data_IF_420323768023
#
_entry.id   IF_420323768023
#
_cell.length_a   1.000
_cell.length_b   1.000
_cell.length_c   1.000
_cell.angle_alpha   90.00
_cell.angle_beta   90.00
_cell.angle_gamma   90.00
#
_symmetry.space_group_name_H-M   'P 1'
#
loop_
_entity.id
_entity.type
_entity.pdbx_description
1 polymer ?
#
# COMPACT_ATOMS: atom_id res chain seq x y z
N UNK A 1 29.13 -3.91 30.59
CA UNK A 1 28.45 -2.95 31.53
C UNK A 1 27.14 -2.88 30.83
N UNK A 2 25.99 -3.35 30.91
CA UNK A 2 24.51 -3.05 29.88
C UNK A 2 23.84 -2.02 30.65
N UNK A 3 23.37 -1.30 30.15
CA UNK A 3 22.79 -0.57 30.81
C UNK A 3 21.79 -0.18 29.70
N UNK A 4 20.40 -0.78 31.46
CA UNK A 4 19.25 -0.61 31.23
C UNK A 4 18.90 0.49 30.80
N UNK A 5 18.02 0.83 29.76
CA UNK A 5 17.08 2.49 29.45
C UNK A 5 16.19 1.64 28.74
N UNK A 6 15.33 0.74 29.66
CA UNK A 6 13.56 0.12 29.17
C UNK A 6 12.87 0.71 30.31
N UNK A 7 13.15 2.39 30.32
CA UNK A 7 11.77 2.70 30.87
C UNK A 7 11.53 3.82 30.31
N UNK A 8 10.10 4.16 29.83
CA UNK A 8 9.51 5.34 29.18
C UNK A 8 9.45 6.00 27.98
N UNK A 9 8.88 4.54 27.32
CA UNK A 9 8.81 5.35 25.83
C UNK A 9 6.85 5.43 25.55
N UNK A 10 6.64 6.24 26.42
CA UNK A 10 4.97 6.95 26.40
C UNK A 10 4.94 7.91 25.17
N UNK A 11 3.69 7.99 24.15
CA UNK A 11 2.94 8.17 23.06
C UNK A 11 4.31 8.58 21.61
N UNK A 12 3.69 7.90 20.65
CA UNK A 12 4.59 8.32 19.60
C UNK A 12 5.48 8.93 19.01
N UNK A 13 6.87 8.86 19.07
CA UNK A 13 7.67 9.70 18.67
C UNK A 13 7.65 10.22 16.96
N UNK A 14 6.96 11.69 16.55
CA UNK A 14 6.71 11.98 15.60
C UNK A 14 7.62 12.65 14.98
N UNK A 15 9.26 12.44 14.97
CA UNK A 15 10.45 13.34 15.58
C UNK A 15 10.97 13.52 13.90
N UNK A 16 10.80 12.57 13.19
CA UNK A 16 11.10 12.62 11.62
C UNK A 16 10.95 14.43 11.57
N UNK A 17 10.49 15.28 11.54
CA UNK A 17 10.04 16.52 11.26
C UNK A 17 11.64 17.23 11.76
N UNK A 18 12.08 16.45 12.87
CA UNK A 18 12.89 17.27 14.10
C UNK A 18 14.47 16.67 13.45
N UNK A 19 14.13 15.83 12.97
CA UNK A 19 15.51 14.76 12.58
C UNK A 19 15.66 15.63 10.92
N UNK A 20 14.91 16.37 10.40
CA UNK A 20 15.82 16.31 8.51
C UNK A 20 16.66 17.41 9.03
N UNK A 21 17.73 16.85 8.22
CA UNK A 21 18.66 18.12 8.04
C UNK A 21 18.47 19.16 6.98
N UNK A 22 19.23 20.27 7.07
CA UNK A 22 19.16 20.74 5.87
C UNK A 22 19.06 20.70 4.44
N UNK A 23 17.56 20.75 4.10
CA UNK A 23 17.60 20.75 2.40
C UNK A 23 16.30 21.11 2.10
N UNK A 24 16.48 20.58 0.54
CA UNK A 24 14.92 21.07 -0.31
C UNK A 24 13.56 20.52 0.45
N UNK A 25 13.46 19.38 0.96
CA UNK A 25 12.67 18.81 1.69
C UNK A 25 12.55 19.65 3.07
N UNK A 26 13.22 19.75 3.94
CA UNK A 26 13.24 20.49 5.33
C UNK A 26 12.51 22.09 4.56
N UNK A 27 13.24 22.98 3.78
CA UNK A 27 13.21 24.22 2.92
C UNK A 27 11.51 23.99 2.74
N UNK A 28 10.72 23.10 2.34
CA UNK A 28 9.57 23.00 1.72
C UNK A 28 8.68 22.79 2.75
N UNK A 29 9.37 21.73 3.92
CA UNK A 29 7.85 21.68 4.78
C UNK A 29 8.38 23.13 5.71
N UNK A 30 8.96 23.66 5.91
CA UNK A 30 9.13 24.92 7.18
C UNK A 30 8.31 26.11 6.22
N UNK A 31 8.68 26.19 4.98
CA UNK A 31 7.81 27.52 4.52
C UNK A 31 6.57 26.84 4.27
N UNK A 32 6.01 25.52 4.03
CA UNK A 32 4.13 25.32 4.47
C UNK A 32 3.62 25.36 5.43
N UNK A 33 4.54 24.88 6.68
CA UNK A 33 4.38 25.53 8.22
C UNK A 33 3.95 26.60 8.51
N UNK A 34 4.71 27.80 8.00
CA UNK A 34 4.73 29.00 7.90
C UNK A 34 3.51 29.56 7.48
N UNK A 35 3.02 28.76 6.06
CA UNK A 35 1.78 29.07 5.48
C UNK A 35 0.45 29.03 5.29
N UNK A 36 0.76 27.85 5.82
CA UNK A 36 -0.75 27.48 6.76
C UNK A 36 -1.08 28.00 8.19
N UNK A 37 -2.51 28.50 7.62
CA UNK A 37 -3.61 29.47 8.49
C UNK A 37 -4.18 28.08 9.68
N UNK A 38 -3.12 27.66 10.41
CA UNK A 38 -3.61 26.93 11.84
C UNK A 38 -4.61 27.40 12.68
N UNK A 39 -4.52 28.52 12.87
CA UNK A 39 -6.42 29.07 13.39
C UNK A 39 -7.38 28.56 12.75
N UNK A 40 -7.71 29.21 11.37
CA UNK A 40 -8.40 28.67 10.73
C UNK A 40 -8.87 27.32 11.25
N UNK A 41 -8.19 26.48 10.93
CA UNK A 41 -7.87 24.66 10.65
C UNK A 41 -8.39 24.17 12.32
N UNK A 42 -8.36 24.92 13.55
CA UNK A 42 -8.31 25.10 14.63
C UNK A 42 -10.23 25.14 15.27
N UNK A 43 -10.22 26.33 14.31
CA UNK A 43 -12.10 27.19 14.36
C UNK A 43 -12.78 25.48 13.29
N UNK A 44 -12.51 25.28 12.30
CA UNK A 44 -12.71 24.64 11.92
C UNK A 44 -13.23 22.85 12.18
N UNK A 45 -11.64 22.77 12.80
CA UNK A 45 -11.97 21.28 13.39
C UNK A 45 -13.08 21.48 14.69
N UNK A 46 -12.85 22.23 15.34
CA UNK A 46 -14.08 22.56 16.48
C UNK A 46 -15.50 23.13 16.13
N UNK A 47 -15.61 23.31 14.72
CA UNK A 47 -17.21 23.49 14.37
C UNK A 47 -17.53 22.25 13.61
N UNK A 48 -16.56 21.49 13.03
CA UNK A 48 -17.19 19.70 13.36
C UNK A 48 -17.47 19.53 14.23
N UNK A 49 -16.63 19.41 15.53
CA UNK A 49 -17.06 18.52 16.31
C UNK A 49 -17.71 19.86 17.06
N UNK A 50 -19.04 20.04 16.93
CA UNK A 50 -20.04 21.13 17.70
C UNK A 50 -19.46 21.96 18.77
N UNK A 51 -18.50 22.66 18.07
CA UNK A 51 -17.67 23.94 19.03
C UNK A 51 -16.85 23.50 19.84
N UNK A 52 -16.69 22.08 20.35
CA UNK A 52 -15.20 22.02 21.30
C UNK A 52 -14.12 22.91 20.73
N UNK A 53 -13.61 23.06 22.13
CA UNK A 53 -12.26 23.47 21.87
C UNK A 53 -11.31 22.79 21.84
N UNK A 54 -9.94 23.04 21.11
CA UNK A 54 -9.19 22.37 20.50
C UNK A 54 -7.42 23.04 20.32
N UNK A 55 -6.66 22.65 20.56
CA UNK A 55 -5.53 23.03 20.57
C UNK A 55 -4.86 21.76 19.83
N UNK A 56 -3.51 22.28 18.89
CA UNK A 56 -2.35 21.59 18.13
C UNK A 56 -1.47 21.12 19.10
N UNK A 57 -1.32 19.53 18.78
CA UNK A 57 0.03 19.45 19.58
C UNK A 57 1.47 19.52 19.00
N UNK A 58 2.34 19.86 19.70
CA UNK A 58 3.54 20.61 19.48
C UNK A 58 4.12 18.96 18.38
N UNK A 59 4.07 17.99 18.09
CA UNK A 59 4.61 16.76 17.26
C UNK A 59 4.08 16.94 15.86
N UNK A 60 5.15 17.01 15.14
CA UNK A 60 5.01 17.07 13.64
C UNK A 60 5.48 15.58 12.45
N UNK A 61 4.11 15.46 12.57
CA UNK A 61 4.20 14.41 11.14
C UNK A 61 5.12 14.87 9.66
N UNK A 62 5.74 14.05 9.30
CA UNK A 62 5.80 14.64 8.14
C UNK A 62 5.95 13.07 6.64
N UNK A 63 5.49 13.00 5.65
CA UNK A 63 5.64 12.32 4.79
C UNK A 63 5.91 13.23 3.66
N UNK A 64 6.66 12.47 2.45
CA UNK A 64 6.90 13.04 1.04
C UNK A 64 5.68 14.13 0.08
N UNK A 65 4.78 13.51 0.22
CA UNK A 65 3.44 14.80 -0.27
C UNK A 65 2.54 15.52 1.10
N UNK A 66 2.46 14.87 2.54
CA UNK A 66 1.39 15.58 3.66
C UNK A 66 2.24 15.40 4.42
N UNK A 67 2.17 17.10 5.68
CA UNK A 67 2.46 17.23 6.48
C UNK A 67 1.27 17.01 7.35
N UNK A 68 1.49 16.56 8.80
CA UNK A 68 0.26 15.54 9.85
C UNK A 68 0.77 16.54 10.75
N UNK A 69 -0.30 17.10 11.58
CA UNK A 69 -0.69 17.48 12.83
C UNK A 69 -1.93 16.80 14.04
N UNK A 70 -1.72 16.87 14.98
CA UNK A 70 -2.48 16.29 15.98
C UNK A 70 -3.36 17.91 16.69
N UNK A 71 -4.91 17.31 16.20
CA UNK A 71 -5.52 18.73 16.95
C UNK A 71 -6.31 17.78 18.49
N UNK A 72 -5.76 18.17 19.60
CA UNK A 72 -6.29 17.46 20.88
C UNK A 72 -7.79 18.57 20.90
N UNK A 73 -8.63 18.04 21.28
CA UNK A 73 -9.98 18.39 21.87
C UNK A 73 -9.75 18.84 23.38
N UNK A 74 -10.56 19.38 23.91
CA UNK A 74 -11.03 19.34 25.20
C UNK A 74 -11.67 18.58 26.10
N UNK A 75 -12.41 17.56 25.19
CA UNK A 75 -12.74 16.78 25.89
C UNK A 75 -12.00 15.27 25.23
N UNK A 76 -11.11 15.45 25.74
CA UNK A 76 -9.89 14.89 25.60
C UNK A 76 -9.56 13.39 23.91
N UNK A 77 -10.49 13.95 23.16
CA UNK A 77 -10.69 13.04 22.33
C UNK A 77 -9.60 14.06 21.09
N UNK A 78 -8.40 12.66 20.60
CA UNK A 78 -7.74 13.08 19.35
C UNK A 78 -7.87 13.26 17.93
N UNK A 79 -7.94 14.41 17.15
CA UNK A 79 -8.18 14.07 15.72
C UNK A 79 -6.56 13.81 14.94
N UNK A 80 -5.93 13.98 13.82
CA UNK A 80 -5.41 13.51 12.71
C UNK A 80 -5.68 14.81 11.82
N UNK A 81 -4.79 16.27 11.81
CA UNK A 81 -4.90 16.73 10.71
C UNK A 81 -3.87 16.30 9.57
N UNK A 82 -4.39 15.84 8.68
CA UNK A 82 -3.08 15.46 7.22
C UNK A 82 -3.22 16.55 6.28
N UNK A 83 -2.04 17.41 6.29
CA UNK A 83 -1.95 18.69 4.93
C UNK A 83 -1.35 17.90 3.61
N UNK A 84 -1.95 18.36 2.41
CA UNK A 84 -1.22 18.68 1.16
C UNK A 84 0.21 19.35 1.69
N UNK A 85 0.96 19.04 1.41
CA UNK A 85 2.20 19.94 0.86
C UNK A 85 2.37 20.15 -0.57
N UNK A 86 2.75 21.51 -1.17
CA UNK A 86 2.95 22.13 -2.30
C UNK A 86 3.82 21.09 -3.22
N UNK A 87 3.95 20.96 -4.53
CA UNK A 87 4.65 20.51 -5.46
C UNK A 87 6.06 20.97 -5.32
N UNK A 88 7.23 20.04 -5.31
CA UNK A 88 8.14 20.37 -5.34
C UNK A 88 8.26 20.75 -6.94
N UNK A 89 8.12 20.88 -7.86
CA UNK A 89 8.22 21.21 -9.34
C UNK A 89 7.05 22.60 -9.62
N UNK A 90 7.67 23.57 -9.62
CA UNK A 90 7.40 24.73 -10.51
C UNK A 90 6.42 24.08 -11.50
N UNK A 91 5.44 25.16 -11.52
CA UNK A 91 4.54 25.21 -13.23
C UNK A 91 4.05 23.83 -13.76
N UNK A 92 3.91 22.45 -13.07
CA UNK A 92 3.15 21.71 -13.49
C UNK A 92 1.42 21.89 -12.89
N UNK A 93 0.42 21.68 -14.24
CA UNK A 93 -0.76 21.40 -14.13
C UNK A 93 -1.26 20.36 -13.81
N UNK A 94 -0.46 19.67 -12.72
CA UNK A 94 -1.11 18.54 -12.09
C UNK A 94 -1.66 18.59 -11.08
N UNK A 95 -3.09 19.82 -10.68
CA UNK A 95 -3.64 20.42 -9.58
C UNK A 95 -4.75 19.56 -9.58
N UNK A 96 -5.80 19.25 -11.29
CA UNK A 96 -6.79 18.21 -11.43
C UNK A 96 -6.45 16.77 -11.11
N UNK A 97 -4.68 16.60 -11.55
CA UNK A 97 -5.13 14.72 -11.11
C UNK A 97 -4.90 14.47 -9.52
N UNK A 98 -4.31 15.56 -8.65
CA UNK A 98 -4.13 15.60 -7.21
C UNK A 98 -5.41 15.86 -6.66
N UNK A 99 -6.09 16.91 -6.81
CA UNK A 99 -7.88 16.89 -6.41
C UNK A 99 -8.60 15.21 -6.40
N UNK A 100 -8.56 14.62 -7.62
CA UNK A 100 -9.02 13.86 -7.85
C UNK A 100 -8.12 12.54 -6.71
N UNK A 101 -7.42 12.75 -6.28
CA UNK A 101 -6.65 11.19 -5.42
C UNK A 101 -7.26 11.57 -3.80
N UNK A 102 -7.71 12.63 -3.24
CA UNK A 102 -8.21 12.72 -2.02
C UNK A 102 -9.72 12.19 -2.11
N UNK A 103 -10.85 12.65 -3.37
CA UNK A 103 -11.68 11.92 -3.48
C UNK A 103 -11.54 10.89 -3.33
N UNK A 104 -11.16 10.15 -4.38
CA UNK A 104 -10.84 8.42 -4.24
C UNK A 104 -10.37 7.61 -3.17
N UNK A 105 -9.26 8.61 -2.73
CA UNK A 105 -9.09 7.94 -1.12
C UNK A 105 -10.46 8.22 -0.14
N UNK A 106 -10.98 9.33 -0.11
CA UNK A 106 -12.00 9.34 0.89
C UNK A 106 -13.61 8.31 0.46
N UNK A 107 -13.61 7.71 -1.05
CA UNK A 107 -14.99 7.28 -1.48
C UNK A 107 -14.54 6.39 -1.34
N UNK A 108 -12.79 5.52 -1.69
CA UNK A 108 -12.49 4.20 -0.87
C UNK A 108 -12.51 3.75 0.59
N UNK A 109 -12.21 4.86 1.49
CA UNK A 109 -12.48 4.59 2.72
C UNK A 109 -13.87 4.36 2.97
N UNK A 110 -15.11 5.04 2.64
CA UNK A 110 -16.56 4.72 2.56
C UNK A 110 -16.67 3.53 2.32
N UNK A 111 -16.50 3.05 1.08
CA UNK A 111 -16.46 2.11 0.38
C UNK A 111 -16.11 0.46 1.59
N UNK A 112 -15.08 0.35 2.03
CA UNK A 112 -14.60 -0.30 3.11
C UNK A 112 -15.33 -0.11 4.34
N UNK A 113 -15.43 0.81 4.57
CA UNK A 113 -16.10 0.99 5.74
C UNK A 113 -17.47 0.96 5.65
N UNK A 114 -18.12 0.50 4.87
CA UNK A 114 -19.62 0.51 4.36
C UNK A 114 -19.55 -1.24 4.64
N UNK A 115 -18.99 -1.92 3.62
CA UNK A 115 -18.84 -3.41 3.70
C UNK A 115 -18.15 -4.61 4.44
N UNK A 116 -16.89 -3.44 5.18
CA UNK A 116 -16.63 -4.65 6.25
C UNK A 116 -16.49 -3.71 7.25
N UNK A 117 -15.32 -4.96 8.01
CA UNK A 117 -15.73 -4.57 9.72
C UNK A 117 -14.01 -4.11 9.85
N UNK A 118 -13.08 -3.79 8.60
CA UNK A 118 -11.49 -3.30 8.83
C UNK A 118 -11.73 -2.29 9.67
N UNK A 119 -10.61 -1.97 11.21
CA UNK A 119 -10.70 -0.79 11.57
C UNK A 119 -10.13 -0.05 10.39
N UNK A 120 -10.99 0.97 10.41
CA UNK A 120 -10.37 2.62 9.71
C UNK A 120 -10.07 4.09 10.48
N UNK A 121 -9.67 4.68 10.54
CA UNK A 121 -9.55 6.02 10.94
C UNK A 121 -10.93 6.54 10.12
N UNK A 122 -12.29 7.18 10.77
CA UNK A 122 -12.84 7.84 10.41
C UNK A 122 -12.74 9.45 10.23
N UNK A 123 -13.15 9.84 8.88
CA UNK A 123 -13.00 11.22 7.80
C UNK A 123 -13.71 11.56 8.93
N UNK A 124 -13.54 12.98 9.20
CA UNK A 124 -14.70 13.79 9.87
C UNK A 124 -14.79 15.04 9.19
N UNK A 125 -13.77 15.27 7.90
CA UNK A 125 -13.83 16.59 7.23
C UNK A 125 -12.91 16.58 6.15
N UNK A 126 -13.51 16.72 4.82
CA UNK A 126 -11.95 17.14 3.91
C UNK A 126 -12.27 18.83 3.16
N UNK A 127 -11.05 19.11 3.22
CA UNK A 127 -11.21 21.00 2.04
C UNK A 127 -10.18 20.30 1.33
N UNK A 128 -10.50 20.45 -0.47
CA UNK A 128 -9.65 20.02 -1.23
C UNK A 128 -9.34 21.51 -1.75
N UNK A 129 -9.93 22.42 -1.43
CA UNK A 129 -9.30 23.31 -1.90
C UNK A 129 -8.08 24.75 -1.19
N UNK A 130 -7.30 25.00 -2.36
CA UNK A 130 -5.95 25.27 -1.64
C UNK A 130 -6.22 26.95 -1.12
N UNK A 131 -7.35 27.49 -1.58
CA UNK A 131 -7.64 28.75 -1.44
C UNK A 131 -8.60 29.08 -0.36
N UNK A 132 -8.80 27.62 0.83
CA UNK A 132 -9.73 27.95 1.49
C UNK A 132 -9.07 28.77 2.58
N UNK A 133 -9.69 29.33 3.91
CA UNK A 133 -9.31 30.12 5.10
C UNK A 133 -8.13 29.28 5.69
N UNK A 134 -7.61 28.14 5.60
CA UNK A 134 -6.84 27.92 6.35
C UNK A 134 -5.33 27.12 5.49
N UNK A 135 -5.45 27.66 3.97
CA UNK A 135 -4.53 27.84 2.72
C UNK A 135 -4.07 26.54 2.52
N UNK A 136 -4.40 25.68 2.74
CA UNK A 136 -3.82 24.36 2.26
C UNK A 136 -5.19 23.36 2.03
N UNK A 137 -5.34 21.98 0.99
CA UNK A 137 -6.19 21.29 1.65
C UNK A 137 -5.60 20.38 2.41
N UNK A 138 -6.66 19.72 3.01
CA UNK A 138 -6.71 18.90 4.44
C UNK A 138 -7.39 17.99 4.11
N UNK A 139 -7.73 16.71 5.04
CA UNK A 139 -8.04 15.86 5.84
C UNK A 139 -8.30 16.21 7.56
N UNK A 140 -9.35 16.23 7.87
CA UNK A 140 -9.37 15.50 9.52
C UNK A 140 -9.48 14.26 9.84
N UNK A 141 -9.29 12.95 10.51
CA UNK A 141 -10.07 11.85 10.84
C UNK A 141 -9.37 10.77 12.46
N UNK A 142 -9.78 10.65 12.65
CA UNK A 142 -9.51 9.82 14.01
C UNK A 142 -8.17 9.72 14.01
N UNK A 143 -7.73 9.63 15.54
CA UNK A 143 -6.11 9.69 15.95
C UNK A 143 -6.20 8.46 16.49
N UNK A 144 -5.32 7.48 15.92
CA UNK A 144 -5.15 6.49 16.08
C UNK A 144 -4.06 6.05 16.74
N UNK A 145 -4.05 5.90 18.31
CA UNK A 145 -2.44 5.71 19.45
C UNK A 145 -1.81 4.32 18.99
N UNK A 146 -1.52 4.58 18.05
CA UNK A 146 -0.70 3.55 17.51
C UNK A 146 0.71 3.64 16.99
N UNK A 147 1.87 3.02 16.45
CA UNK A 147 2.50 2.91 15.69
C UNK A 147 2.28 2.34 14.53
N UNK A 148 2.78 2.63 13.24
CA UNK A 148 3.50 2.09 11.73
C UNK A 148 4.73 1.69 12.02
N UNK A 149 5.10 1.02 10.75
CA UNK A 149 5.95 -0.19 10.19
C UNK A 149 7.30 1.03 10.73
N UNK A 150 7.11 2.55 9.94
CA UNK A 150 8.21 2.93 9.98
C UNK A 150 8.83 3.32 11.04
N UNK A 151 8.21 3.55 12.41
CA UNK A 151 8.34 3.61 13.69
C UNK A 151 8.80 2.35 14.36
N UNK A 152 8.61 1.21 13.39
CA UNK A 152 8.65 -0.15 14.32
C UNK A 152 10.00 -1.06 13.84
N UNK A 153 10.73 0.13 13.06
CA UNK A 153 11.78 -0.42 12.03
C UNK A 153 11.33 -1.62 10.80
N UNK A 154 10.26 -1.60 10.70
CA UNK A 154 9.79 -2.42 9.87
C UNK A 154 9.50 -3.71 9.90
N UNK A 155 9.61 -4.20 11.51
CA UNK A 155 10.30 -5.38 11.72
C UNK A 155 8.76 -6.28 12.90
N UNK A 156 8.23 -7.24 12.77
CA UNK A 156 7.20 -7.32 13.63
C UNK A 156 8.20 -8.71 14.57
N UNK A 157 8.48 -8.29 16.20
CA UNK A 157 8.82 -9.21 17.38
C UNK A 157 8.40 -10.99 16.67
N UNK A 158 8.94 -11.97 17.12
CA UNK A 158 8.55 -12.99 16.83
C UNK A 158 7.72 -13.33 17.24
N UNK A 159 7.59 -12.89 19.39
CA UNK A 159 6.46 -13.20 19.98
C UNK A 159 4.92 -12.97 19.81
N UNK A 160 5.43 -11.63 18.80
CA UNK A 160 3.85 -11.17 18.11
C UNK A 160 3.65 -11.58 16.60
N UNK A 161 4.55 -12.31 15.81
CA UNK A 161 4.44 -12.15 15.04
C UNK A 161 3.12 -13.54 13.81
N UNK A 162 3.11 -14.22 15.38
CA UNK A 162 2.10 -15.18 14.56
C UNK A 162 0.69 -14.50 14.47
N UNK A 163 0.22 -13.37 15.63
CA UNK A 163 -1.29 -13.22 15.75
C UNK A 163 -1.39 -11.85 15.62
N UNK A 164 0.10 -10.96 14.84
CA UNK A 164 0.02 -9.98 13.89
C UNK A 164 -0.71 -10.32 12.43
N UNK A 165 0.38 -11.47 12.12
CA UNK A 165 0.13 -11.83 10.64
C UNK A 165 -1.50 -12.60 10.69
N UNK A 166 -2.06 -13.25 11.57
CA UNK A 166 -3.62 -13.78 11.73
C UNK A 166 -4.28 -12.59 11.33
N UNK A 167 -3.91 -11.22 12.04
CA UNK A 167 -4.67 -10.03 12.25
C UNK A 167 -4.95 -9.08 10.44
N UNK A 168 -3.63 -9.53 9.88
CA UNK A 168 -3.45 -9.38 8.39
C UNK A 168 -4.51 -10.15 7.82
N UNK A 169 -4.09 -11.49 7.42
CA UNK A 169 -5.14 -12.72 7.23
C UNK A 169 -6.86 -12.25 7.38
N UNK A 170 -6.94 -11.77 8.21
CA UNK A 170 -8.58 -11.45 8.48
C UNK A 170 -9.03 -10.01 7.74
N UNK A 171 -8.01 -9.04 7.58
CA UNK A 171 -8.10 -7.95 7.12
C UNK A 171 -8.27 -8.37 5.37
N UNK A 172 -6.87 -9.20 4.80
CA UNK A 172 -7.33 -9.71 3.35
C UNK A 172 -8.28 -10.06 2.70
N UNK A 173 -8.97 -11.46 3.88
CA UNK A 173 -10.34 -11.66 3.70
C UNK A 173 -11.20 -11.13 3.41
N UNK A 174 -11.38 -9.69 4.56
CA UNK A 174 -12.64 -8.69 4.43
C UNK A 174 -12.48 -8.30 3.16
N UNK A 175 -11.05 -8.25 2.65
CA UNK A 175 -10.82 -6.97 1.30
C UNK A 175 -11.67 -8.22 0.20
N UNK A 176 -11.64 -9.37 0.94
CA UNK A 176 -11.77 -10.41 -0.95
C UNK A 176 -13.48 -10.13 -0.80
N UNK A 177 -14.20 -9.86 -0.06
CA UNK A 177 -15.35 -9.29 0.00
C UNK A 177 -15.86 -8.43 -0.60
N UNK A 178 -15.15 -7.38 -1.11
CA UNK A 178 -15.62 -6.37 -1.82
C UNK A 178 -15.27 -6.37 -3.06
N UNK A 179 -16.42 -7.03 -3.67
CA UNK A 179 -16.31 -7.37 -5.30
C UNK A 179 -17.07 -6.42 -6.05
N UNK A 180 -16.20 -6.02 -7.36
CA UNK A 180 -16.80 -4.66 -7.86
C UNK A 180 -16.46 -5.09 -9.50
N UNK A 181 -17.42 -4.62 -10.49
CA UNK A 181 -17.56 -5.10 -11.64
C UNK A 181 -16.55 -4.75 -12.77
N UNK A 182 -15.61 -3.80 -12.38
CA UNK A 182 -14.48 -3.50 -13.42
C UNK A 182 -13.45 -3.22 -12.51
N UNK A 183 -11.96 -3.83 -13.22
CA UNK A 183 -11.15 -3.26 -13.11
C UNK A 183 -10.55 -1.65 -12.85
N UNK A 184 -10.03 -1.13 -11.50
CA UNK A 184 -10.29 0.41 -11.54
C UNK A 184 -10.25 1.03 -10.16
N UNK A 185 -10.02 2.40 -10.50
CA UNK A 185 -9.58 3.28 -8.76
C UNK A 185 -11.15 3.69 -8.45
N UNK A 186 -11.59 3.85 -7.29
CA UNK A 186 -12.80 3.97 -6.97
C UNK A 186 -13.19 6.20 -7.26
N UNK A 187 -13.73 6.10 -8.26
CA UNK A 187 -13.96 7.62 -8.28
C UNK A 187 -14.92 7.87 -7.67
N UNK A 188 -16.50 7.63 -7.77
CA UNK A 188 -17.97 8.27 -7.58
C UNK A 188 -18.56 6.94 -6.54
N UNK A 189 -19.37 7.24 -5.67
CA UNK A 189 -20.64 6.68 -5.33
C UNK A 189 -21.76 7.08 -6.03
N UNK A 190 -22.49 5.85 -7.52
CA UNK A 190 -23.72 6.36 -8.20
C UNK A 190 -24.92 6.39 -7.33
N UNK A 191 -26.22 6.90 -7.57
CA UNK A 191 -27.53 7.12 -6.81
C UNK A 191 -27.92 6.49 -6.16
N UNK A 192 -27.88 5.08 -6.85
CA UNK A 192 -28.52 4.06 -6.43
C UNK A 192 -27.20 3.33 -5.19
N UNK A 193 -26.82 3.45 -4.53
CA UNK A 193 -25.05 3.58 -3.72
C UNK A 193 -24.08 2.46 -4.36
N UNK A 194 -24.56 2.15 -5.41
CA UNK A 194 -22.83 1.42 -5.50
C UNK A 194 -21.69 2.75 -5.99
N UNK A 195 -20.71 1.94 -6.20
CA UNK A 195 -19.55 2.47 -6.49
C UNK A 195 -19.08 2.40 -8.06
N UNK A 196 -18.76 3.47 -8.40
CA UNK A 196 -18.02 3.96 -10.26
C UNK A 196 -16.30 3.41 -9.94
N UNK A 197 -16.13 2.53 -10.75
CA UNK A 197 -14.90 2.41 -11.14
C UNK A 197 -14.32 3.59 -12.20
N UNK A 198 -13.08 4.20 -12.22
CA UNK A 198 -12.28 4.81 -13.11
C UNK A 198 -11.36 4.57 -13.57
N UNK A 199 -10.30 5.17 -14.23
CA UNK A 199 -8.87 5.07 -14.89
C UNK A 199 -8.22 4.86 -13.60
N UNK A 200 -6.78 3.72 -13.69
CA UNK A 200 -5.82 3.49 -12.80
C UNK A 200 -4.94 4.26 -13.22
N UNK A 201 -4.05 5.66 -12.26
CA UNK A 201 -3.19 6.62 -13.38
C UNK A 201 -2.08 5.53 -13.62
N UNK A 202 -1.42 6.23 -14.73
CA UNK A 202 -0.56 6.13 -15.56
C UNK A 202 -1.20 4.35 -16.65
N UNK A 203 -2.00 3.85 -16.26
CA UNK A 203 -2.20 2.48 -16.66
C UNK A 203 -3.65 2.50 -17.58
N UNK A 204 -4.26 3.42 -17.20
CA UNK A 204 -5.63 3.74 -17.72
C UNK A 204 -6.50 3.04 -17.29
N UNK A 205 -7.77 2.22 -18.31
CA UNK A 205 -9.08 2.30 -17.65
C UNK A 205 -10.27 2.42 -17.40
N UNK A 206 -11.17 2.29 -16.68
CA UNK A 206 -11.55 1.13 -15.74
C UNK A 206 -11.72 0.00 -17.23
N UNK A 207 -11.42 -1.26 -16.57
CA UNK A 207 -11.24 -2.46 -17.67
C UNK A 207 -12.60 -3.38 -17.25
N UNK A 208 -12.91 -4.10 -17.90
CA UNK A 208 -14.02 -5.19 -17.97
C UNK A 208 -13.27 -6.72 -18.29
N UNK A 209 -12.01 -7.08 -18.46
CA UNK A 209 -11.26 -7.98 -18.05
C UNK A 209 -9.97 -7.99 -17.40
N UNK A 210 -9.53 -8.83 -16.82
CA UNK A 210 -8.42 -8.50 -16.38
C UNK A 210 -7.39 -8.64 -17.32
N UNK A 211 -7.66 -9.52 -18.78
CA UNK A 211 -6.57 -9.88 -19.83
C UNK A 211 -6.71 -8.44 -20.43
N UNK A 212 -7.63 -7.44 -20.42
CA UNK A 212 -7.24 -5.81 -20.98
C UNK A 212 -6.36 -5.02 -19.86
N UNK A 213 -6.48 -5.73 -18.57
CA UNK A 213 -5.79 -4.86 -17.67
C UNK A 213 -4.14 -5.75 -17.99
N UNK A 214 -4.07 -6.57 -17.87
CA UNK A 214 -2.77 -6.93 -18.79
C UNK A 214 -2.23 -7.03 -19.71
N UNK A 215 -2.93 -6.64 -20.79
CA UNK A 215 -2.29 -6.07 -21.80
C UNK A 215 -1.88 -4.45 -21.67
N UNK A 216 -3.02 -3.46 -20.88
CA UNK A 216 -2.33 -2.51 -20.63
C UNK A 216 -1.29 -2.00 -19.63
N UNK A 217 -1.39 -3.36 -18.77
CA UNK A 217 -0.05 -3.11 -17.93
C UNK A 217 0.95 -3.64 -18.48
N UNK A 218 1.38 -4.44 -19.43
CA UNK A 218 2.41 -5.14 -20.43
C UNK A 218 2.88 -3.47 -21.17
N UNK A 219 1.83 -2.82 -22.39
CA UNK A 219 2.13 -1.61 -22.73
C UNK A 219 2.67 -0.16 -22.05
N UNK A 220 2.05 -0.35 -21.02
CA UNK A 220 2.44 1.01 -20.68
C UNK A 220 3.74 1.06 -19.38
N UNK A 221 3.72 -0.29 -19.04
CA UNK A 221 4.41 -0.39 -18.00
C UNK A 221 6.38 -0.43 -18.35
N UNK A 222 7.09 0.37 -17.44
CA UNK A 222 8.52 0.20 -18.53
C UNK A 222 9.17 -0.21 -16.22
N UNK A 223 10.90 -1.27 -16.45
CA UNK A 223 11.39 -1.38 -15.85
C UNK A 223 12.08 -0.10 -14.98
N UNK A 224 12.13 1.61 -15.54
CA UNK A 224 12.70 2.10 -15.38
C UNK A 224 14.30 2.41 -14.84
N UNK A 225 15.19 1.35 -15.98
CA UNK A 225 16.52 1.09 -15.72
C UNK A 225 17.33 1.48 -17.52
N UNK A 226 18.02 2.29 -18.15
CA UNK A 226 18.24 1.86 -19.45
C UNK A 226 18.92 0.46 -19.33
N UNK A 227 19.77 -0.02 -20.65
CA UNK A 227 20.59 -0.87 -20.94
C UNK A 227 21.77 -0.33 -20.30
N UNK A 228 22.56 0.77 -20.35
CA UNK A 228 23.97 1.28 -19.80
C UNK A 228 23.85 1.21 -18.26
N UNK A 229 22.26 1.66 -17.49
CA UNK A 229 22.39 1.32 -16.05
C UNK A 229 22.75 0.03 -15.44
N UNK A 230 21.71 -0.63 -16.45
CA UNK A 230 21.88 -2.29 -16.07
C UNK A 230 23.16 -3.24 -16.19
N UNK A 231 24.03 -2.79 -17.12
CA UNK A 231 25.09 -3.12 -17.42
C UNK A 231 26.17 -2.96 -16.35
N UNK A 232 26.17 -1.18 -16.31
CA UNK A 232 26.87 -1.08 -14.66
C UNK A 232 26.41 -1.52 -13.89
N UNK A 233 25.40 -2.07 -13.10
CA UNK A 233 24.62 -2.49 -12.13
C UNK A 233 24.92 -4.12 -11.91
N UNK A 234 24.88 -4.42 -12.95
CA UNK A 234 25.15 -6.06 -12.96
C UNK A 234 26.54 -6.81 -13.50
N UNK A 235 27.14 -6.30 -14.43
CA UNK A 235 28.22 -6.55 -14.50
C UNK A 235 28.44 -7.72 -15.31
N UNK A 236 28.88 -8.88 -15.03
CA UNK A 236 29.02 -9.99 -15.33
C UNK A 236 28.35 -10.53 -16.52
N UNK A 237 26.62 -10.55 -15.51
CA UNK A 237 25.93 -11.21 -15.86
C UNK A 237 24.67 -10.07 -16.34
N UNK A 238 24.89 -8.97 -17.09
CA UNK A 238 24.31 -7.80 -17.73
C UNK A 238 23.82 -8.75 -19.32
N UNK A 239 24.68 -9.73 -19.84
CA UNK A 239 23.97 -10.26 -20.53
C UNK A 239 22.96 -11.18 -20.65
N UNK A 240 23.39 -11.57 -19.48
CA UNK A 240 21.53 -12.44 -19.40
C UNK A 240 20.24 -11.91 -18.83
N UNK A 241 20.62 -10.70 -17.96
CA UNK A 241 19.60 -10.01 -16.56
C UNK A 241 19.15 -9.27 -18.35
N UNK A 242 19.51 -8.29 -19.06
CA UNK A 242 19.11 -7.38 -20.28
C UNK A 242 18.44 -7.91 -21.03
N UNK A 243 18.18 -9.15 -21.78
CA UNK A 243 17.34 -9.39 -22.55
C UNK A 243 16.06 -10.09 -21.63
N UNK A 244 16.24 -10.42 -20.87
CA UNK A 244 15.04 -10.77 -19.69
C UNK A 244 14.37 -9.85 -19.09
N UNK A 245 15.03 -8.69 -18.75
CA UNK A 245 14.14 -7.54 -18.66
C UNK A 245 13.48 -6.93 -19.90
N UNK A 246 14.26 -6.75 -20.65
CA UNK A 246 13.62 -6.23 -21.98
C UNK A 246 12.31 -7.14 -22.24
N UNK A 247 12.10 -7.96 -22.14
CA UNK A 247 11.09 -9.19 -23.17
C UNK A 247 10.04 -9.31 -22.10
N UNK A 248 10.09 -8.69 -20.65
CA UNK A 248 9.29 -9.18 -19.58
C UNK A 248 7.57 -9.00 -20.08
N UNK A 249 7.75 -7.46 -20.05
CA UNK A 249 6.15 -7.09 -20.30
C UNK A 249 5.98 -7.65 -21.44
N UNK A 250 6.62 -7.57 -22.43
CA UNK A 250 5.67 -8.04 -23.39
C UNK A 250 5.19 -9.62 -23.54
N UNK A 251 6.52 -10.29 -22.68
CA UNK A 251 6.02 -11.91 -22.36
C UNK A 251 4.76 -11.83 -21.72
N UNK A 252 4.78 -10.66 -20.55
CA UNK A 252 2.98 -10.60 -20.14
C UNK A 252 2.04 -10.46 -20.81
N UNK A 253 2.33 -9.52 -22.00
CA UNK A 253 1.23 -9.40 -22.92
C UNK A 253 0.61 -10.50 -23.68
N UNK A 254 1.39 -11.31 -24.11
CA UNK A 254 1.09 -12.28 -24.69
C UNK A 254 0.58 -13.52 -23.85
N UNK A 255 0.83 -13.68 -22.97
CA UNK A 255 0.29 -14.47 -21.74
C UNK A 255 -1.23 -13.89 -21.41
N UNK A 256 -1.37 -13.14 -21.54
CA UNK A 256 -2.51 -12.07 -20.91
C UNK A 256 -4.11 -12.85 -21.17
N UNK A 257 -4.41 -13.43 -22.47
CA UNK A 257 -5.52 -14.15 -22.40
C UNK A 257 -5.65 -15.45 -21.21
N UNK A 258 -4.62 -15.72 -20.91
CA UNK A 258 -4.63 -16.88 -20.31
C UNK A 258 -3.85 -16.88 -18.41
N UNK A 259 -3.84 -15.40 -18.13
CA UNK A 259 -3.16 -15.18 -17.47
C UNK A 259 -4.08 -15.16 -16.26
N UNK A 260 -5.35 -14.76 -16.15
CA UNK A 260 -6.21 -14.54 -15.46
C UNK A 260 -7.02 -15.88 -15.50
N UNK A 261 -7.51 -16.73 -14.35
CA UNK A 261 -8.77 -17.80 -13.94
C UNK A 261 -9.65 -17.07 -14.17
N UNK A 262 -10.17 -15.92 -13.88
CA UNK A 262 -11.61 -15.14 -13.66
C UNK A 262 -11.38 -13.98 -14.64
N UNK A 263 -11.40 -13.84 -15.80
CA UNK A 263 -11.48 -12.77 -16.58
C UNK A 263 -12.36 -11.83 -16.35
N UNK A 264 -13.74 -12.56 -16.09
CA UNK A 264 -14.84 -11.31 -16.04
C UNK A 264 -15.57 -11.03 -14.86
N UNK A 265 -14.17 -11.10 -13.88
CA UNK A 265 -14.62 -10.90 -12.38
C UNK A 265 -15.62 -11.80 -11.68
N UNK A 266 -16.27 -11.66 -11.03
CA UNK A 266 -16.20 -9.68 -9.68
C UNK A 266 -14.65 -9.56 -9.62
N UNK A 267 -14.06 -8.56 -9.39
CA UNK A 267 -13.10 -8.15 -9.16
C UNK A 267 -12.91 -7.38 -7.90
N UNK A 268 -12.00 -8.40 -6.74
CA UNK A 268 -11.52 -7.27 -5.71
C UNK A 268 -11.07 -6.35 -5.14
N UNK A 269 -11.10 -5.28 -4.19
CA UNK A 269 -10.37 -4.25 -3.80
C UNK A 269 -9.19 -4.65 -3.55
N UNK A 270 -8.18 -4.47 -4.20
CA UNK A 270 -6.99 -3.89 -3.20
C UNK A 270 -6.66 -2.48 -2.96
N UNK A 271 -5.72 -2.85 -1.36
CA UNK A 271 -5.13 -1.88 -1.56
C UNK A 271 -3.88 -0.88 -1.96
N UNK A 272 -2.83 -1.77 -2.79
CA UNK A 272 -2.09 -1.30 -4.05
C UNK A 272 -0.45 -1.52 -2.66
N UNK A 273 -0.76 -1.32 -1.27
CA UNK A 273 0.25 -1.05 -0.23
C UNK A 273 0.01 -1.73 0.80
N UNK A 274 -0.29 -2.96 0.82
CA UNK A 274 -1.06 -3.63 2.13
C UNK A 274 0.34 -4.24 2.38
N UNK A 275 0.57 -3.73 3.98
CA UNK A 275 1.85 -3.92 4.23
C UNK A 275 1.84 -3.34 5.97
N UNK A 276 3.06 -3.74 6.99
CA UNK A 276 2.90 -3.15 8.13
C UNK A 276 3.35 -1.49 8.18
N UNK A 277 3.87 -1.17 7.04
CA UNK A 277 3.55 0.27 6.65
C UNK A 277 2.90 1.33 6.75
N UNK A 278 1.41 0.55 6.70
CA UNK A 278 0.32 0.82 6.38
C UNK A 278 -0.68 0.15 7.36
N UNK A 279 0.13 -0.07 8.49
CA UNK A 279 -0.82 -0.78 9.73
C UNK A 279 -0.70 0.02 10.84
N UNK A 280 -1.43 0.65 11.59
CA UNK A 280 -1.03 0.54 12.72
C UNK A 280 -1.30 0.41 13.44
N UNK A 281 -0.52 -0.07 14.95
CA UNK A 281 -0.66 -1.12 15.98
C UNK A 281 -0.42 -0.76 17.21
N UNK A 282 -0.76 -1.74 18.70
CA UNK A 282 -0.26 -1.68 20.08
C UNK A 282 1.00 -1.61 19.65
N UNK A 283 1.17 -1.61 21.18
CA UNK A 283 2.82 -2.25 21.77
C UNK A 283 2.15 -3.39 21.58
N UNK A 284 1.81 -4.55 21.27
CA UNK A 284 1.69 -6.08 21.24
C UNK A 284 1.58 -6.32 20.26
N UNK A 285 1.32 -5.51 18.98
CA UNK A 285 1.38 -5.55 17.67
C UNK A 285 -0.32 -5.82 17.43
N UNK A 286 -1.50 -5.64 18.00
CA UNK A 286 -2.61 -5.72 17.43
C UNK A 286 -2.75 -4.46 16.82
N UNK A 287 -3.17 -4.52 15.99
CA UNK A 287 -3.76 -4.08 14.86
C UNK A 287 -4.83 -3.13 15.29
N UNK A 288 -4.77 -1.72 14.91
CA UNK A 288 -6.10 -0.75 15.74
C UNK A 288 -6.30 0.13 14.25
N UNK A 289 -5.77 -0.28 13.11
CA UNK A 289 -6.18 0.80 12.18
C UNK A 289 -5.28 -0.06 10.69
N UNK A 290 -6.29 0.69 9.05
CA UNK A 290 -5.34 0.16 8.23
C UNK A 290 -5.42 2.08 7.19
N UNK A 291 -4.54 2.24 7.39
CA UNK A 291 -4.20 3.75 6.30
C UNK A 291 -3.81 3.44 5.25
N UNK A 292 -3.72 4.65 4.46
CA UNK A 292 -3.18 5.17 2.97
C UNK A 292 -3.66 4.50 1.79
N UNK A 293 -5.11 4.17 1.86
CA UNK A 293 -5.57 4.05 0.62
C UNK A 293 -5.44 4.51 -0.88
N UNK A 294 -4.83 5.41 -1.18
CA UNK A 294 -4.69 6.01 -2.14
C UNK A 294 -4.00 5.49 -3.30
N UNK A 295 -3.34 3.99 -3.09
CA UNK A 295 -3.12 3.48 -4.44
C UNK A 295 -4.30 2.28 -4.64
N UNK A 296 -5.11 2.14 -3.89
CA UNK A 296 -6.29 1.28 -3.90
C UNK A 296 -7.02 1.44 -5.31
N UNK A 297 -7.24 0.04 -5.87
CA UNK A 297 -7.88 -0.21 -6.89
C UNK A 297 -8.62 -1.58 -6.76
N UNK A 298 -10.20 -1.75 -7.58
CA UNK A 298 -10.65 -3.16 -8.14
C UNK A 298 -9.09 -3.69 -8.81
N UNK A 299 -8.83 -4.77 -8.27
CA UNK A 299 -7.92 -5.43 -9.79
C UNK A 299 -8.36 -6.96 -9.96
N UNK A 300 -7.31 -7.18 -10.70
CA UNK A 300 -7.36 -9.04 -10.98
C UNK A 300 -6.96 -9.92 -9.80
N UNK A 301 -7.58 -11.14 -9.44
CA UNK A 301 -7.57 -11.76 -8.39
C UNK A 301 -5.81 -12.39 -8.46
N UNK A 302 -6.09 -12.53 -9.26
CA UNK A 302 -3.64 -12.93 -9.59
C UNK A 302 -2.63 -11.00 -8.82
N UNK A 303 -3.15 -10.27 -9.02
CA UNK A 303 -2.43 -8.93 -8.35
C UNK A 303 -3.16 -9.10 -6.65
N UNK A 304 -4.49 -9.53 -6.34
CA UNK A 304 -4.63 -9.25 -4.63
C UNK A 304 -4.18 -10.63 -4.49
N UNK A 305 -4.38 -11.89 -5.10
CA UNK A 305 -3.93 -12.82 -4.53
C UNK A 305 -2.38 -12.85 -4.35
N UNK A 306 -1.67 -11.68 -4.20
CA UNK A 306 -0.24 -12.06 -3.77
C UNK A 306 -0.03 -11.26 -2.04
N UNK A 307 0.54 -11.59 -1.26
CA UNK A 307 1.18 -11.63 0.02
C UNK A 307 1.22 -10.02 0.14
N UNK A 308 1.16 -9.50 1.68
CA UNK A 308 1.47 -8.25 2.06
C UNK A 308 2.68 -8.50 1.63
N UNK A 309 2.79 -7.23 2.15
CA UNK A 309 4.35 -6.37 1.78
C UNK A 309 5.35 -6.72 2.83
N UNK A 310 4.67 -6.61 4.11
CA UNK A 310 5.40 -7.48 5.33
C UNK A 310 5.87 -9.19 4.95
N UNK A 311 5.17 -9.95 4.04
CA UNK A 311 5.75 -10.99 3.48
C UNK A 311 6.14 -11.22 1.89
N UNK A 312 6.33 -10.49 1.80
CA UNK A 312 6.78 -10.14 0.46
C UNK A 312 8.44 -10.66 0.65
N UNK A 313 8.44 -11.98 -0.55
CA UNK A 313 9.97 -12.30 -1.02
C UNK A 313 9.85 -12.43 -2.06
N UNK A 314 11.44 -12.33 -2.90
CA UNK A 314 11.73 -12.51 -4.28
C UNK A 314 11.84 -13.48 -4.64
N UNK A 315 10.70 -13.94 -5.68
CA UNK A 315 10.97 -15.19 -6.10
C UNK A 315 11.53 -15.57 -6.72
N UNK A 316 12.09 -16.94 -6.56
CA UNK A 316 14.06 -17.91 -6.76
C UNK A 316 14.06 -17.58 -8.12
N UNK A 317 13.08 -17.37 -9.10
CA UNK A 317 13.95 -17.52 -10.27
C UNK A 317 14.20 -15.93 -11.21
N UNK A 318 13.85 -14.41 -10.09
CA UNK A 318 14.60 -13.56 -10.35
C UNK A 318 15.05 -13.13 -9.40
N UNK A 319 15.60 -13.97 -8.33
CA UNK A 319 16.47 -13.64 -7.24
C UNK A 319 17.89 -14.28 -7.51
N UNK A 320 18.94 -13.61 -6.67
CA UNK A 320 20.02 -14.06 -6.39
C UNK A 320 20.24 -15.69 -6.35
N UNK A 321 21.13 -16.54 -7.10
CA UNK A 321 21.01 -17.95 -7.26
C UNK A 321 21.81 -18.35 -6.23
N UNK A 322 22.84 -18.02 -5.58
CA UNK A 322 23.62 -17.95 -4.25
C UNK A 322 23.14 -17.84 -2.81
N UNK A 323 21.51 -17.53 -3.13
CA UNK A 323 21.11 -17.74 -2.04
C UNK A 323 20.11 -18.94 -1.64
N UNK A 324 20.45 -19.73 -2.52
CA UNK A 324 19.79 -20.87 -2.78
C UNK A 324 21.09 -22.33 -2.87
N UNK A 325 20.15 -23.30 -2.50
CA UNK A 325 21.00 -24.46 -2.71
C UNK A 325 21.16 -25.03 -4.03
N UNK A 326 21.68 -26.25 -4.32
CA UNK A 326 21.71 -26.65 -5.74
C UNK A 326 20.04 -27.70 -6.21
N UNK A 327 19.39 -28.13 -5.01
CA UNK A 327 18.15 -28.45 -4.72
C UNK A 327 16.70 -27.33 -5.31
N UNK A 328 17.34 -25.56 -4.99
CA UNK A 328 16.81 -24.95 -4.72
C UNK A 328 15.59 -24.63 -3.31
N UNK A 329 16.38 -25.45 -2.46
CA UNK A 329 16.14 -24.50 -1.46
C UNK A 329 16.92 -23.66 -0.53
N UNK A 330 16.30 -22.45 0.33
CA UNK A 330 16.73 -21.53 0.54
C UNK A 330 17.73 -21.54 1.54
N UNK A 331 18.89 -21.06 1.66
CA UNK A 331 20.66 -21.38 2.32
C UNK A 331 20.29 -20.68 3.96
N UNK A 332 19.86 -19.32 3.92
CA UNK A 332 19.60 -18.64 5.13
C UNK A 332 18.51 -18.66 6.32
N UNK A 333 18.72 -19.12 6.87
CA UNK A 333 17.63 -19.36 8.30
C UNK A 333 16.77 -18.47 8.16
N UNK A 334 17.34 -17.05 7.82
CA UNK A 334 15.73 -16.11 7.46
C UNK A 334 14.86 -16.15 6.34
N UNK A 335 15.80 -16.62 5.22
CA UNK A 335 14.30 -16.69 4.33
C UNK A 335 14.05 -18.26 4.40
N UNK A 336 14.53 -18.91 4.99
CA UNK A 336 13.25 -20.48 5.48
C UNK A 336 12.11 -20.44 5.87
N UNK A 337 12.79 -18.96 7.20
CA UNK A 337 11.63 -18.91 8.15
C UNK A 337 10.61 -18.06 7.58
N UNK A 338 11.05 -17.20 6.14
CA UNK A 338 10.10 -16.24 5.92
C UNK A 338 9.17 -17.04 4.48
N UNK A 339 9.84 -18.21 4.23
CA UNK A 339 9.00 -18.89 3.16
C UNK A 339 8.06 -19.94 4.11
N UNK A 340 8.37 -19.70 5.84
CA UNK A 340 7.36 -20.85 6.53
C UNK A 340 6.33 -19.91 7.08
N UNK A 341 6.42 -18.11 7.39
CA UNK A 341 5.55 -17.51 7.06
C UNK A 341 4.56 -16.96 6.51
N UNK A 342 4.85 -17.47 4.84
CA UNK A 342 4.27 -17.13 3.70
C UNK A 342 3.17 -18.79 3.54
N UNK A 343 3.51 -19.89 4.11
CA UNK A 343 2.87 -21.16 4.50
C UNK A 343 1.90 -20.85 5.24
N UNK A 344 2.33 -20.31 6.68
CA UNK A 344 1.24 -20.19 7.83
C UNK A 344 0.38 -18.74 7.65
N UNK A 345 0.75 -17.85 6.42
CA UNK A 345 0.02 -16.70 6.38
C UNK A 345 -1.56 -17.58 5.24
N UNK A 346 -0.98 -18.17 4.51
CA UNK A 346 -1.58 -19.19 3.64
C UNK A 346 -3.22 -19.81 4.87
N UNK A 347 -2.66 -20.33 5.22
CA UNK A 347 -3.21 -21.13 6.39
C UNK A 347 -3.94 -20.46 7.52
N UNK A 348 -3.58 -19.37 7.55
CA UNK A 348 -4.29 -18.25 8.29
C UNK A 348 -5.46 -17.74 7.74
N UNK A 349 -5.41 -17.02 6.20
CA UNK A 349 -6.23 -17.09 5.50
C UNK A 349 -7.52 -17.79 4.92
N UNK A 350 -7.41 -18.94 4.90
CA UNK A 350 -7.50 -20.64 4.69
C UNK A 350 -8.49 -20.83 6.00
N UNK A 351 -8.31 -20.86 7.07
CA UNK A 351 -9.22 -20.67 8.27
C UNK A 351 -9.99 -19.46 8.70
N UNK A 352 -9.52 -18.17 8.15
CA UNK A 352 -10.75 -16.91 8.84
C UNK A 352 -11.41 -17.31 7.73
N UNK A 353 -11.57 -17.71 6.12
CA UNK A 353 -12.28 -18.22 5.12
C UNK A 353 -13.46 -19.04 5.60
N UNK A 354 -13.00 -20.17 6.00
CA UNK A 354 -13.71 -21.23 6.66
C UNK A 354 -14.60 -20.53 7.97
N UNK A 355 -14.29 -20.00 8.85
CA UNK A 355 -14.79 -19.14 9.87
C UNK A 355 -16.16 -18.32 9.38
N UNK A 356 -16.61 -18.33 8.09
CA UNK A 356 -17.50 -17.34 7.47
C UNK A 356 -18.46 -18.27 6.04
N UNK A 357 -18.93 -19.09 6.14
CA UNK A 357 -20.09 -19.91 5.07
C UNK A 357 -20.28 -19.14 4.19
N UNK A 358 -20.24 -18.06 3.92
CA UNK A 358 -20.59 -17.39 2.86
C UNK A 358 -19.19 -16.90 2.00
N UNK A 359 -18.50 -17.02 2.98
CA UNK A 359 -16.89 -16.39 2.16
C UNK A 359 -16.32 -17.72 1.19
N UNK A 360 -16.34 -17.44 -0.08
CA UNK A 360 -15.71 -18.44 -1.37
C UNK A 360 -13.97 -18.40 -1.14
N UNK A 361 -13.63 -19.49 -1.48
CA UNK A 361 -11.95 -19.59 -0.66
C UNK A 361 -10.99 -19.41 -2.12
N UNK A 362 -11.57 -18.42 -2.41
CA UNK A 362 -10.37 -17.40 -3.68
C UNK A 362 -9.29 -16.83 -3.37
N UNK A 363 -8.99 -16.34 -1.85
CA UNK A 363 -7.64 -15.72 -1.62
C UNK A 363 -6.98 -16.90 -1.65
N UNK A 364 -7.46 -17.77 -0.30
CA UNK A 364 -6.25 -18.95 -0.10
C UNK A 364 -5.95 -19.34 -1.10
N UNK A 365 -6.96 -20.25 -2.58
CA UNK A 365 -7.08 -20.43 -3.72
C UNK A 365 -5.62 -19.12 -4.51
N UNK A 366 -6.08 -18.28 -4.78
CA UNK A 366 -4.80 -17.33 -5.06
C UNK A 366 -3.65 -17.57 -4.30
N UNK A 367 -3.29 -17.02 -3.31
CA UNK A 367 -2.00 -17.31 -2.78
C UNK A 367 -1.93 -18.79 -2.35
N UNK A 368 -2.00 -19.76 -2.80
CA UNK A 368 -1.43 -21.10 -2.83
C UNK A 368 -0.83 -21.08 -4.10
N UNK A 369 -1.44 -20.73 -5.09
CA UNK A 369 -0.79 -21.07 -6.90
C UNK A 369 0.54 -20.09 -6.62
N UNK A 370 1.06 -20.74 -6.29
CA UNK A 370 2.82 -20.39 -6.39
C UNK A 370 3.11 -19.30 -7.72
N UNK A 371 2.84 -20.11 -8.49
CA UNK A 371 3.22 -19.21 -10.08
C UNK A 371 2.40 -18.24 -10.35
N UNK A 372 0.67 -18.36 -10.25
CA UNK A 372 0.53 -16.72 -10.67
C UNK A 372 1.00 -15.82 -8.98
N UNK A 373 0.98 -16.30 -7.42
CA UNK A 373 1.61 -15.54 -6.72
C UNK A 373 2.76 -15.10 -7.32
N UNK A 374 4.01 -15.50 -7.43
CA UNK A 374 5.38 -15.11 -7.87
C UNK A 374 5.14 -14.30 -9.17
N UNK A 375 4.51 -14.47 -10.50
CA UNK A 375 4.04 -13.67 -11.42
C UNK A 375 3.48 -12.39 -11.05
N UNK A 376 2.56 -12.14 -10.46
CA UNK A 376 2.34 -11.09 -9.83
C UNK A 376 2.99 -10.03 -8.38
N UNK A 377 4.42 -10.97 -7.72
CA UNK A 377 4.68 -10.31 -7.13
C UNK A 377 6.34 -9.35 -8.47
N UNK A 378 6.26 -10.54 -8.97
CA UNK A 378 7.34 -9.98 -9.89
C UNK A 378 7.10 -9.33 -10.89
N UNK A 379 5.62 -8.73 -11.48
CA UNK A 379 5.01 -7.56 -11.92
C UNK A 379 5.42 -6.58 -10.98
N UNK A 380 5.16 -6.59 -9.69
CA UNK A 380 5.55 -5.21 -8.94
C UNK A 380 6.43 -5.06 -8.52
N UNK A 381 7.64 -5.93 -8.63
CA UNK A 381 9.55 -5.74 -8.87
C UNK A 381 9.69 -4.95 -10.00
N UNK A 382 9.11 -5.72 -10.77
CA UNK A 382 9.58 -5.07 -12.16
C UNK A 382 9.38 -3.65 -12.23
N UNK A 383 8.38 -3.38 -12.12
CA UNK A 383 7.66 -1.64 -11.64
C UNK A 383 8.61 -0.71 -10.60
N UNK A 384 9.00 -1.51 -9.67
CA UNK A 384 10.35 -0.59 -8.63
C UNK A 384 11.46 -1.15 -9.12
N UNK A 385 11.75 -1.21 -10.14
CA UNK A 385 13.18 -1.50 -10.96
C UNK A 385 14.03 -2.31 -10.53
N UNK A 386 13.67 -3.59 -9.79
CA UNK A 386 14.17 -4.97 -9.36
C UNK A 386 15.16 -5.62 -10.56
N UNK A 387 16.11 -5.79 -10.10
CA UNK A 387 16.59 -6.07 -11.20
C UNK A 387 16.94 -7.83 -11.01
N UNK A 388 16.42 -8.51 -12.27
CA UNK A 388 16.48 -10.27 -11.73
C UNK A 388 16.27 -10.92 -13.70
N UNK A 389 16.28 -12.25 -13.44
CA UNK A 389 16.07 -12.90 -14.54
C UNK A 389 14.59 -13.15 -14.46
N UNK A 390 13.61 -12.43 -15.04
CA UNK A 390 12.34 -12.61 -15.38
C UNK A 390 11.87 -13.57 -16.15
N UNK A 391 13.09 -13.73 -17.60
CA UNK A 391 12.48 -14.98 -18.34
C UNK A 391 12.33 -16.39 -17.63
N UNK A 392 13.51 -16.62 -16.66
CA UNK A 392 13.09 -17.53 -16.05
C UNK A 392 12.04 -17.97 -15.27
N UNK A 393 10.92 -16.79 -15.11
CA UNK A 393 9.83 -17.10 -13.97
C UNK A 393 9.04 -17.17 -15.25
N UNK A 394 8.81 -16.74 -16.59
CA UNK A 394 8.09 -17.01 -17.50
C UNK A 394 7.95 -18.55 -17.98
N UNK A 395 9.21 -19.03 -18.48
CA UNK A 395 9.31 -20.21 -18.65
C UNK A 395 9.10 -21.54 -17.62
N UNK A 396 9.02 -21.02 -16.69
CA UNK A 396 8.44 -21.89 -15.46
C UNK A 396 6.95 -21.52 -15.30
N UNK A 397 6.53 -20.87 -15.92
CA UNK A 397 4.87 -20.44 -16.04
C UNK A 397 4.20 -21.29 -16.90
N UNK A 398 4.96 -21.14 -18.24
CA UNK A 398 4.72 -21.86 -19.66
C UNK A 398 4.69 -23.25 -19.18
N UNK A 399 6.05 -23.87 -18.75
CA UNK A 399 6.60 -25.29 -18.88
C UNK A 399 5.86 -26.05 -17.86
N UNK A 400 4.53 -25.75 -17.00
CA UNK A 400 3.60 -26.69 -16.33
C UNK A 400 1.99 -25.74 -16.44
N UNK A 401 2.00 -25.25 -17.77
CA UNK A 401 0.66 -25.56 -18.33
C UNK A 401 0.47 -26.25 -19.88
#
# INVERSE_FOLDING_TARGET
>A
MANNDHENRGSGGWTYFSSLEHGPLRSRADLFLASVNWNALLEYAAKKRNGVSCKLLPDIGLGYNHMVRIVQFSDGNQWVARLRLPSLAEGDSREDVLETTEIRKFTTICLVRQRTHIPIPKIHAIEERSDCKVKAPFMLMDCLQGNVGMDLGMSVPPMYKKAFLRGLAKIHVQLSTILLPKIGTIVAVNADGTYQQGPIPGLGGPFDTATEFFKAWADKTKFGMSDEQLREACGPYAADIIPSVSSFAKSIGKLADTLSARDHGPFPLCHGDFGLNNIIVDDKYHILGVIDWEMAFAGPWEIFGDFPLTLSIVPPAIDAPWNYNGDGSPKSADLIERFEDQKGYVEAVRQEENSNRENIHHLSEALWNLRRQQLATAMKMYQDGKVGTYSKLIDQFISNT
#
